data_IF_428599796877
#
_entry.id   IF_428599796877
#
_cell.length_a   1.000
_cell.length_b   1.000
_cell.length_c   1.000
_cell.angle_alpha   90.00
_cell.angle_beta   90.00
_cell.angle_gamma   90.00
#
_symmetry.space_group_name_H-M   'P 1'
#
loop_
_entity.id
_entity.type
_entity.pdbx_description
1 polymer ?
#
# COMPACT_ATOMS: atom_id res chain seq x y z
N UNK A 1 19.31 5.17 -13.84
CA UNK A 1 18.71 4.81 -12.05
C UNK A 1 18.52 3.60 -12.52
N UNK A 2 18.93 2.85 -11.60
CA UNK A 2 19.12 1.65 -11.46
C UNK A 2 17.44 1.39 -10.63
N UNK A 3 16.63 0.36 -10.91
CA UNK A 3 15.24 0.19 -10.15
C UNK A 3 15.07 -0.04 -8.84
N UNK A 4 16.42 -0.78 -7.40
CA UNK A 4 16.81 -0.89 -6.81
C UNK A 4 17.11 0.72 -5.87
N UNK A 5 18.25 1.17 -6.84
CA UNK A 5 17.98 2.79 -6.12
C UNK A 5 16.89 3.46 -6.16
N UNK A 6 15.98 3.33 -7.25
CA UNK A 6 14.64 4.07 -6.98
C UNK A 6 14.01 3.83 -5.78
N UNK A 7 13.44 2.46 -5.65
CA UNK A 7 12.84 1.68 -4.73
C UNK A 7 13.50 2.56 -2.81
N UNK A 8 15.04 2.25 -2.94
CA UNK A 8 15.57 2.95 -2.14
C UNK A 8 15.21 4.17 -1.92
N UNK A 9 15.42 5.21 -2.71
CA UNK A 9 14.75 6.30 -2.56
C UNK A 9 13.70 6.65 -2.31
N UNK A 10 12.32 6.31 -2.70
CA UNK A 10 11.00 5.79 -2.42
C UNK A 10 10.63 5.63 -0.53
N UNK A 11 11.30 4.84 -0.25
CA UNK A 11 11.45 3.96 1.09
C UNK A 11 11.66 4.62 1.87
N UNK A 12 13.21 5.65 1.73
CA UNK A 12 14.08 6.73 2.84
C UNK A 12 13.04 7.77 2.94
N UNK A 13 12.61 8.57 1.72
CA UNK A 13 11.60 9.47 1.29
C UNK A 13 10.09 9.46 2.51
N UNK A 14 9.65 7.92 1.76
CA UNK A 14 8.50 7.78 2.67
C UNK A 14 8.93 7.89 4.07
N UNK A 15 9.62 7.07 4.46
CA UNK A 15 10.22 7.25 6.03
C UNK A 15 10.92 8.99 6.53
N UNK A 16 10.78 9.20 6.33
CA UNK A 16 11.11 10.74 6.61
C UNK A 16 9.79 11.83 6.43
N UNK A 17 8.69 11.12 5.74
CA UNK A 17 7.78 12.34 5.53
C UNK A 17 6.92 11.62 6.57
N UNK A 18 6.49 10.66 7.02
CA UNK A 18 5.68 9.64 7.90
C UNK A 18 6.25 9.25 8.92
N UNK A 19 7.17 8.95 9.34
CA UNK A 19 7.97 9.06 10.92
C UNK A 19 7.88 9.89 11.62
N UNK A 20 8.27 11.27 10.99
CA UNK A 20 7.69 12.54 12.09
C UNK A 20 6.32 12.77 12.48
N UNK A 21 5.57 12.18 11.68
CA UNK A 21 3.96 12.57 11.76
C UNK A 21 3.46 11.81 12.67
N UNK A 22 4.27 10.43 12.50
CA UNK A 22 4.00 9.60 13.64
C UNK A 22 4.17 9.42 15.16
N UNK A 23 5.53 10.05 15.06
CA UNK A 23 6.21 10.04 16.74
C UNK A 23 5.25 11.37 17.06
N UNK A 24 5.21 12.47 16.31
CA UNK A 24 5.09 14.06 16.48
C UNK A 24 3.42 13.98 16.98
N UNK A 25 2.46 13.50 15.93
CA UNK A 25 1.46 13.41 16.05
C UNK A 25 0.19 12.41 16.36
N UNK A 26 0.85 11.30 15.84
CA UNK A 26 -0.27 10.15 16.75
C UNK A 26 0.30 9.30 17.87
N UNK A 27 1.70 8.90 18.52
CA UNK A 27 2.37 8.66 19.56
C UNK A 27 1.91 9.64 20.53
N UNK A 28 1.68 10.41 20.87
CA UNK A 28 1.15 11.36 21.86
C UNK A 28 -0.49 11.18 22.20
N UNK A 29 -1.05 10.56 21.21
CA UNK A 29 -2.63 10.21 20.79
C UNK A 29 -3.09 9.22 21.01
N UNK A 30 -2.29 7.91 20.81
CA UNK A 30 -2.45 6.95 20.63
C UNK A 30 -3.73 6.00 21.19
N UNK A 31 -4.43 6.22 22.52
CA UNK A 31 -5.65 5.63 22.82
C UNK A 31 -6.58 6.56 22.18
N UNK A 32 -6.85 7.38 21.88
CA UNK A 32 -8.00 8.08 20.83
C UNK A 32 -7.65 7.70 19.24
N UNK A 33 -6.79 8.05 18.85
CA UNK A 33 -6.28 7.94 17.80
C UNK A 33 -6.37 6.50 17.05
N UNK A 34 -6.29 5.03 17.40
CA UNK A 34 -6.23 4.16 17.35
C UNK A 34 -7.97 3.67 16.66
N UNK A 35 -8.81 4.35 17.15
CA UNK A 35 -10.23 4.36 16.58
C UNK A 35 -10.35 4.51 15.26
N UNK A 36 -9.35 5.56 14.64
CA UNK A 36 -9.58 5.68 13.38
C UNK A 36 -8.80 4.97 12.22
N UNK A 37 -9.59 4.69 11.22
CA UNK A 37 -9.14 4.11 10.30
C UNK A 37 -7.98 3.96 9.37
N UNK A 38 -8.20 5.19 9.63
CA UNK A 38 -7.05 6.45 9.04
C UNK A 38 -5.89 6.24 9.80
N UNK A 39 -5.52 6.01 10.83
CA UNK A 39 -4.61 5.91 11.74
C UNK A 39 -3.55 4.59 11.57
N UNK A 40 -4.40 3.65 11.21
CA UNK A 40 -4.38 2.33 10.56
C UNK A 40 -3.66 2.06 9.55
N UNK A 41 -4.07 2.61 8.47
CA UNK A 41 -3.61 3.34 7.19
C UNK A 41 -2.29 3.72 7.16
N UNK A 42 -2.31 4.89 7.84
CA UNK A 42 -0.96 5.75 7.85
C UNK A 42 0.30 4.83 8.68
N UNK A 43 -0.18 4.03 9.97
CA UNK A 43 1.13 3.40 10.77
C UNK A 43 1.27 2.28 10.06
N UNK A 44 0.33 1.46 9.28
CA UNK A 44 1.05 0.22 8.35
C UNK A 44 1.20 0.83 7.24
N UNK A 45 1.15 1.88 6.57
CA UNK A 45 2.31 2.28 5.52
C UNK A 45 3.47 2.74 6.05
N UNK A 46 3.38 3.08 6.99
CA UNK A 46 5.53 3.78 7.69
C UNK A 46 6.18 1.82 7.97
N UNK A 47 5.22 1.80 8.81
CA UNK A 47 5.66 -0.05 9.42
C UNK A 47 6.19 -0.64 8.19
N UNK A 48 5.35 -0.75 6.60
CA UNK A 48 5.72 -1.14 5.59
C UNK A 48 6.62 -0.48 4.99
N UNK A 49 7.23 0.52 5.27
CA UNK A 49 8.58 1.71 4.43
C UNK A 49 9.69 0.62 5.15
N UNK A 50 9.74 1.46 6.65
CA UNK A 50 10.91 0.78 7.29
C UNK A 50 11.13 -0.44 7.34
N UNK A 51 9.78 -1.66 7.42
CA UNK A 51 10.27 -3.15 7.16
C UNK A 51 11.02 -3.04 6.01
N UNK A 52 10.44 -2.60 4.94
CA UNK A 52 10.79 -2.81 3.86
C UNK A 52 12.34 -2.39 3.06
N UNK A 53 12.88 -1.63 4.16
CA UNK A 53 14.33 -0.55 3.73
C UNK A 53 14.93 -2.01 4.65
N UNK A 54 14.56 -2.61 5.84
CA UNK A 54 15.57 -3.41 6.63
C UNK A 54 15.27 -4.29 6.24
N UNK A 55 14.68 -5.71 5.31
CA UNK A 55 14.77 -6.86 4.75
C UNK A 55 15.80 -6.70 3.94
N UNK A 56 17.05 -7.72 4.48
CA UNK A 56 18.21 -8.09 3.27
C UNK A 56 17.83 -8.88 2.45
N UNK A 57 17.03 -10.32 3.15
CA UNK A 57 16.74 -11.55 2.58
C UNK A 57 15.62 -11.38 1.23
N UNK A 58 16.37 -11.65 0.43
CA UNK A 58 15.34 -11.77 -1.15
C UNK A 58 14.27 -12.41 -0.80
N UNK A 59 14.38 -13.72 -0.86
CA UNK A 59 12.84 -14.76 -0.44
C UNK A 59 11.72 -14.46 0.53
N UNK A 60 12.34 -13.64 1.33
CA UNK A 60 11.72 -13.05 3.07
C UNK A 60 10.60 -11.80 2.35
N UNK A 61 11.72 -10.61 2.01
CA UNK A 61 11.28 -9.63 0.61
C UNK A 61 10.37 -9.60 0.21
N UNK A 62 10.07 -10.98 -0.78
CA UNK A 62 9.20 -10.64 -1.91
C UNK A 62 7.74 -10.94 -0.94
N UNK A 63 8.12 -12.30 -0.07
CA UNK A 63 6.98 -12.64 0.45
C UNK A 63 6.29 -11.87 1.44
N UNK A 64 6.81 -10.92 2.04
CA UNK A 64 6.37 -9.68 3.06
C UNK A 64 6.11 -8.84 2.02
N UNK A 65 6.33 -8.08 0.83
CA UNK A 65 6.18 -6.91 0.05
C UNK A 65 4.83 -7.29 -0.43
N UNK A 66 5.25 -8.56 -0.99
CA UNK A 66 3.70 -9.12 -1.62
C UNK A 66 2.43 -9.49 -0.81
N UNK A 67 2.53 -9.30 0.54
CA UNK A 67 1.31 -9.78 1.59
C UNK A 67 0.89 -8.78 1.82
N UNK A 68 1.47 -7.84 2.40
CA UNK A 68 1.57 -6.55 3.01
C UNK A 68 1.36 -5.33 2.07
N UNK A 69 1.92 -5.01 0.91
CA UNK A 69 2.14 -4.35 -0.27
C UNK A 69 0.12 -3.96 -0.41
N UNK A 70 -0.96 -5.51 -0.64
CA UNK A 70 -2.11 -6.06 -1.10
C UNK A 70 -3.31 -4.97 -0.05
N UNK A 71 -2.41 -5.25 1.22
CA UNK A 71 -3.12 -4.61 2.55
C UNK A 71 -3.15 -3.36 2.36
N UNK A 72 -2.06 -2.41 2.09
CA UNK A 72 -1.58 -1.18 1.99
C UNK A 72 -2.33 -0.50 0.53
N UNK A 73 -2.31 -1.62 -0.51
CA UNK A 73 -2.91 -0.81 -1.89
C UNK A 73 -4.34 -0.47 -1.39
N UNK A 74 -5.30 -1.54 -0.90
CA UNK A 74 -6.93 -1.84 -0.20
C UNK A 74 -7.09 -0.85 0.46
N UNK A 75 -6.36 -0.89 1.68
CA UNK A 75 -6.67 -0.11 3.32
C UNK A 75 -6.87 1.58 2.26
N UNK A 76 -5.40 1.73 2.22
CA UNK A 76 -5.37 3.22 1.42
C UNK A 76 -6.33 3.97 0.64
N UNK A 77 -6.92 3.03 -0.10
CA UNK A 77 -7.68 3.27 -1.35
C UNK A 77 -9.15 3.47 -0.56
N UNK A 78 -9.57 2.34 -0.13
CA UNK A 78 -10.69 2.85 1.24
C UNK A 78 -10.98 3.95 1.95
N UNK A 79 -9.82 4.04 2.49
CA UNK A 79 -9.48 5.19 3.58
C UNK A 79 -9.75 6.34 2.62
N UNK A 80 -8.93 6.49 1.51
CA UNK A 80 -9.08 7.83 0.50
C UNK A 80 -10.58 7.88 0.28
N UNK A 81 -10.87 6.84 -0.28
CA UNK A 81 -12.30 7.26 -1.36
C UNK A 81 -13.11 7.58 -0.38
N UNK A 82 -13.51 6.62 1.06
CA UNK A 82 -14.46 6.92 1.78
C UNK A 82 -14.68 8.42 2.68
N UNK A 83 -13.00 8.72 3.34
CA UNK A 83 -12.99 9.88 3.41
C UNK A 83 -13.57 11.14 2.44
N UNK A 84 -12.83 10.99 1.34
CA UNK A 84 -12.89 12.29 0.47
C UNK A 84 -14.69 12.49 -0.08
N UNK A 85 -15.69 11.37 0.13
CA UNK A 85 -16.34 11.17 -0.71
C UNK A 85 -17.51 11.66 0.49
N UNK A 86 -16.98 11.26 2.09
CA UNK A 86 -18.41 10.90 2.94
C UNK A 86 -18.04 11.98 4.00
N UNK A 87 -16.83 11.90 4.85
CA UNK A 87 -15.93 12.40 6.14
C UNK A 87 -15.61 13.65 5.68
N UNK A 88 -15.22 14.57 4.85
CA UNK A 88 -14.43 15.34 4.38
C UNK A 88 -14.99 16.31 5.00
N UNK A 89 -16.61 16.25 4.40
CA UNK A 89 -16.80 18.33 5.29
C UNK A 89 -17.75 18.00 6.55
N UNK A 90 -17.63 17.13 7.44
CA UNK A 90 -17.69 17.05 8.28
C UNK A 90 -16.60 16.63 9.46
N UNK A 91 -15.18 16.36 9.18
CA UNK A 91 -13.79 16.08 10.13
C UNK A 91 -13.86 17.54 10.29
N UNK A 92 -13.51 17.61 11.40
CA UNK A 92 -13.39 18.64 12.44
C UNK A 92 -11.44 19.21 11.97
N UNK A 93 -10.86 18.03 12.13
CA UNK A 93 -9.73 18.19 12.16
C UNK A 93 -8.77 19.34 11.40
N UNK A 94 -7.59 20.04 11.63
CA UNK A 94 -7.09 20.80 10.68
C UNK A 94 -7.07 20.51 9.25
N UNK A 95 -7.41 21.19 8.28
CA UNK A 95 -7.52 20.90 6.88
C UNK A 95 -6.07 20.33 6.48
N UNK A 96 -4.76 20.76 7.08
CA UNK A 96 -3.75 19.98 6.79
C UNK A 96 -2.91 18.53 7.46
N UNK A 97 -3.54 18.48 8.69
CA UNK A 97 -3.50 17.17 8.75
C UNK A 97 -4.31 16.28 8.04
N UNK A 98 -5.46 16.85 7.65
CA UNK A 98 -6.30 15.74 6.90
C UNK A 98 -5.82 15.71 5.90
N UNK A 99 -5.02 16.32 4.93
CA UNK A 99 -4.80 16.43 3.74
C UNK A 99 -3.27 15.39 4.12
N UNK A 100 -2.30 15.48 5.29
CA UNK A 100 -2.03 14.83 5.33
C UNK A 100 -1.87 12.87 5.41
N UNK A 101 -2.78 12.86 6.71
CA UNK A 101 -3.00 11.42 6.77
C UNK A 101 -3.88 10.86 5.34
N UNK A 102 -4.77 11.36 4.49
CA UNK A 102 -4.89 10.65 3.65
C UNK A 102 -4.43 10.90 2.12
N UNK A 103 -3.29 11.60 1.96
CA UNK A 103 -2.98 11.91 0.94
C UNK A 103 -1.42 11.14 0.64
N UNK A 104 -0.61 11.37 2.14
CA UNK A 104 0.65 10.72 2.35
C UNK A 104 0.82 8.99 2.26
N UNK A 105 0.46 8.29 2.64
CA UNK A 105 -0.03 6.77 2.69
C UNK A 105 -0.17 6.42 1.16
N UNK A 106 -1.11 7.23 0.48
CA UNK A 106 -1.67 6.90 -1.18
C UNK A 106 -0.39 7.41 -1.83
N UNK A 107 0.34 8.47 -1.96
CA UNK A 107 1.02 9.23 -2.60
C UNK A 107 2.11 7.88 -2.93
N UNK A 108 2.86 7.89 -1.80
CA UNK A 108 4.27 6.72 -1.54
C UNK A 108 3.76 5.34 -2.14
N UNK A 109 2.53 5.12 -1.70
CA UNK A 109 2.07 3.65 -2.24
C UNK A 109 1.84 3.47 -3.89
N UNK A 110 1.24 4.25 -3.97
CA UNK A 110 1.19 4.73 -5.71
C UNK A 110 2.64 4.85 -6.30
N UNK A 111 3.06 5.93 -5.55
CA UNK A 111 4.37 6.09 -6.24
C UNK A 111 6.00 4.61 -6.39
N UNK A 112 5.64 3.74 -5.16
CA UNK A 112 6.32 2.35 -5.24
C UNK A 112 5.38 1.57 -6.44
N UNK A 113 4.31 1.44 -6.68
CA UNK A 113 3.51 0.83 -7.32
C UNK A 113 4.57 0.02 -8.34
N UNK A 114 4.89 0.91 -9.32
CA UNK A 114 5.76 0.45 -10.60
C UNK A 114 6.95 -0.28 -10.04
N UNK A 115 7.55 0.26 -9.57
CA UNK A 115 8.96 -0.20 -9.23
C UNK A 115 8.77 -1.57 -8.37
N UNK A 116 8.15 -1.76 -7.36
CA UNK A 116 8.32 -3.03 -5.98
C UNK A 116 7.96 -4.10 -6.83
N UNK A 117 8.39 -4.80 -6.47
CA UNK A 117 8.66 -6.48 -6.92
C UNK A 117 7.40 -7.46 -5.97
N UNK A 118 6.08 -6.61 -5.56
CA UNK A 118 4.84 -7.14 -5.02
C UNK A 118 4.29 -7.97 -6.11
N UNK A 119 3.92 -9.18 -5.63
CA UNK A 119 2.60 -9.56 -6.68
C UNK A 119 1.30 -9.66 -5.80
N UNK A 120 0.34 -8.79 -6.52
CA UNK A 120 -0.68 -9.28 -5.86
C UNK A 120 -1.61 -9.96 -6.52
N UNK A 121 -1.76 -11.00 -5.34
CA UNK A 121 -2.53 -12.46 -5.66
C UNK A 121 -3.97 -12.20 -4.81
N UNK A 122 -5.03 -12.57 -5.44
CA UNK A 122 -6.63 -13.08 -4.88
C UNK A 122 -6.31 -13.78 -3.28
N UNK A 123 -5.09 -14.73 -3.25
CA UNK A 123 -4.79 -14.98 -1.64
C UNK A 123 -4.22 -14.24 -0.75
N UNK A 124 -3.47 -12.85 -0.78
CA UNK A 124 -3.55 -11.61 -0.47
C UNK A 124 -4.49 -10.96 0.25
N UNK A 125 -6.08 -11.03 -0.37
CA UNK A 125 -6.74 -10.15 -0.16
C UNK A 125 -7.73 -10.75 0.98
N UNK A 126 -7.50 -12.05 1.39
CA UNK A 126 -7.97 -12.28 2.76
C UNK A 126 -7.20 -11.31 3.87
N UNK A 127 -5.93 -11.44 3.94
CA UNK A 127 -5.12 -10.54 4.80
C UNK A 127 -5.93 -8.93 5.10
N UNK A 128 -6.13 -8.63 3.92
CA UNK A 128 -7.08 -6.90 3.82
C UNK A 128 -8.35 -7.47 4.47
N UNK A 129 -8.77 -8.33 4.43
CA UNK A 129 -10.70 -8.52 4.77
C UNK A 129 -10.19 -8.82 6.47
N UNK A 130 -9.28 -9.35 7.01
CA UNK A 130 -8.91 -10.19 8.18
C UNK A 130 -8.88 -8.05 9.05
N UNK A 131 -7.82 -7.23 8.32
CA UNK A 131 -7.65 -6.03 8.96
C UNK A 131 -9.13 -4.86 9.41
N UNK A 132 -9.54 -5.35 7.86
CA UNK A 132 -11.47 -4.39 7.88
C UNK A 132 -12.09 -5.06 8.91
N UNK A 133 -11.96 -6.37 8.78
CA UNK A 133 -13.29 -6.98 10.10
C UNK A 133 -12.56 -6.82 11.10
N UNK A 134 -11.40 -6.52 11.39
CA UNK A 134 -10.56 -6.49 13.06
C UNK A 134 -11.31 -4.89 13.50
N UNK A 135 -11.03 -4.41 12.35
CA UNK A 135 -11.52 -2.35 12.64
C UNK A 135 -12.71 -2.66 12.89
N UNK A 136 -13.86 -3.50 11.87
CA UNK A 136 -15.10 -3.30 12.41
C UNK A 136 -15.51 -4.09 13.55
N UNK A 137 -15.51 -4.50 13.93
CA UNK A 137 -15.62 -5.24 15.09
C UNK A 137 -15.05 -4.41 16.57
N UNK A 138 -13.73 -4.13 16.09
CA UNK A 138 -13.37 -2.53 17.01
C UNK A 138 -14.60 -1.67 17.67
N UNK A 139 -14.67 -1.20 16.05
CA UNK A 139 -15.62 0.11 15.78
C UNK A 139 -17.13 0.01 16.54
N UNK A 140 -17.20 -1.66 16.47
CA UNK A 140 -18.81 -1.41 16.75
C UNK A 140 -18.86 -1.90 18.76
N UNK A 141 -17.70 -2.84 18.66
CA UNK A 141 -17.39 -2.83 21.01
C UNK A 141 -17.85 -1.20 20.99
N UNK A 142 -16.81 -0.28 20.44
CA UNK A 142 -16.52 0.77 20.89
C UNK A 142 -17.71 2.02 20.35
N UNK A 143 -18.73 1.65 19.96
CA UNK A 143 -19.56 2.54 19.96
C UNK A 143 -20.98 2.14 20.33
N UNK A 144 -20.51 0.60 20.95
CA UNK A 144 -21.64 0.13 21.53
C UNK A 144 -21.64 0.24 23.14
N UNK A 145 -20.07 0.85 23.38
CA UNK A 145 -19.85 1.08 24.78
C UNK A 145 -19.93 2.59 25.15
N UNK A 146 -19.60 3.51 24.19
CA UNK A 146 -19.89 4.82 24.42
C UNK A 146 -21.68 5.56 23.96
N UNK A 147 -22.26 4.88 23.12
CA UNK A 147 -23.61 5.45 22.76
C UNK A 147 -23.30 5.99 21.72
N UNK A 148 -22.21 6.28 20.97
CA UNK A 148 -22.09 7.65 20.07
C UNK A 148 -21.13 6.64 19.05
N UNK A 149 -20.70 7.29 17.59
CA UNK A 149 -19.95 6.29 16.52
C UNK A 149 -18.57 7.13 16.73
N UNK A 150 -17.41 6.49 16.54
CA UNK A 150 -16.28 7.31 16.29
C UNK A 150 -16.06 7.92 15.41
N UNK A 151 -16.94 8.18 13.93
CA UNK A 151 -17.11 8.67 13.08
C UNK A 151 -18.34 9.71 13.19
N UNK A 152 -18.78 10.67 12.71
CA UNK A 152 -19.86 11.47 12.96
C UNK A 152 -20.55 11.16 11.78
N UNK A 153 -21.85 10.81 11.95
CA UNK A 153 -23.05 10.79 11.05
C UNK A 153 -22.95 9.21 10.61
N UNK A 154 -21.58 8.31 11.05
CA UNK A 154 -21.92 7.10 10.88
C UNK A 154 -21.32 6.23 12.75
N UNK A 155 -23.04 5.70 12.55
CA UNK A 155 -23.35 5.32 14.00
C UNK A 155 -24.18 4.35 13.94
N UNK A 156 -24.73 3.42 14.80
CA UNK A 156 -25.90 2.64 14.89
C UNK A 156 -27.08 3.32 14.75
N UNK A 157 -27.54 4.58 14.51
CA UNK A 157 -29.10 4.95 14.44
C UNK A 157 -29.31 4.73 13.42
N UNK A 158 -28.66 5.05 11.88
CA UNK A 158 -28.70 5.03 10.86
C UNK A 158 -28.12 3.98 9.84
N UNK A 159 -28.82 3.16 9.27
CA UNK A 159 -28.73 2.31 8.16
C UNK A 159 -27.64 2.52 7.44
N UNK A 160 -27.36 3.61 7.14
CA UNK A 160 -25.82 4.49 6.54
C UNK A 160 -25.06 3.28 6.52
N UNK A 161 -24.44 3.30 7.82
CA UNK A 161 -23.43 2.73 8.40
C UNK A 161 -23.39 1.19 7.64
N UNK A 162 -24.41 0.60 7.30
CA UNK A 162 -24.19 -0.99 6.14
C UNK A 162 -23.83 -0.43 5.12
N UNK A 163 -24.06 0.26 4.58
CA UNK A 163 -24.18 1.11 3.36
C UNK A 163 -22.48 1.23 3.29
N UNK A 164 -22.05 2.47 4.44
CA UNK A 164 -20.70 2.47 3.90
C UNK A 164 -19.79 1.55 4.13
N UNK A 165 -19.87 0.39 4.81
CA UNK A 165 -19.37 -1.04 5.09
C UNK A 165 -19.41 -1.92 3.85
N UNK A 166 -20.47 -2.16 3.47
CA UNK A 166 -20.55 -2.54 1.94
C UNK A 166 -19.90 -1.98 1.02
N UNK A 167 -19.83 -0.70 0.89
CA UNK A 167 -19.35 0.00 -0.53
C UNK A 167 -17.63 -0.01 -0.14
N UNK A 168 -17.25 -0.07 1.34
CA UNK A 168 -15.82 -0.50 1.70
C UNK A 168 -15.24 -1.41 1.51
N UNK A 169 -15.83 -2.58 1.68
CA UNK A 169 -16.01 -4.08 1.07
C UNK A 169 -15.50 -4.00 -0.60
N UNK A 170 -16.86 -3.52 -1.42
CA UNK A 170 -17.13 -3.54 -3.15
C UNK A 170 -15.51 -2.68 -3.74
N UNK A 171 -15.38 -1.70 -2.87
CA UNK A 171 -14.18 -0.79 -3.13
C UNK A 171 -13.18 -1.48 -3.23
N UNK A 172 -12.63 -1.96 -2.19
CA UNK A 172 -11.10 -3.01 -2.04
C UNK A 172 -11.46 -4.05 -2.97
N UNK A 173 -12.28 -4.75 -3.10
CA UNK A 173 -11.97 -5.79 -4.31
C UNK A 173 -11.87 -5.02 -5.70
N UNK A 174 -12.23 -4.46 -5.88
CA UNK A 174 -12.31 -3.14 -7.07
C UNK A 174 -10.61 -2.73 -7.77
N UNK A 175 -10.48 -1.84 -6.48
CA UNK A 175 -9.11 -1.43 -6.21
C UNK A 175 -8.09 -2.40 -6.16
N UNK A 176 -8.31 -3.64 -5.56
CA UNK A 176 -7.38 -4.78 -5.17
C UNK A 176 -7.23 -5.34 -7.35
N UNK A 177 -8.32 -5.79 -7.47
CA UNK A 177 -8.26 -6.60 -8.45
C UNK A 177 -7.87 -5.54 -9.71
N UNK A 178 -8.00 -4.13 -9.92
CA UNK A 178 -7.25 -3.34 -10.72
C UNK A 178 -5.91 -3.01 -10.67
N UNK A 179 -5.31 -2.68 -9.13
CA UNK A 179 -4.12 -3.06 -8.55
C UNK A 179 -2.89 -4.56 -9.18
N UNK A 180 -4.03 -5.77 -9.49
CA UNK A 180 -3.52 -6.97 -10.19
C UNK A 180 -3.18 -6.88 -10.90
N UNK A 181 -4.07 -6.10 -12.15
CA UNK A 181 -4.23 -6.11 -13.58
C UNK A 181 -2.73 -5.33 -13.88
N UNK A 182 -3.13 -4.41 -13.33
CA UNK A 182 -2.06 -3.35 -13.63
C UNK A 182 -0.55 -3.95 -13.53
N UNK A 183 -0.12 -4.74 -12.51
CA UNK A 183 0.86 -5.49 -11.49
C UNK A 183 1.15 -6.35 -12.47
N UNK A 184 0.33 -7.50 -12.63
CA UNK A 184 0.82 -8.29 -13.61
C UNK A 184 1.00 -8.16 -14.97
N UNK A 185 0.69 -6.47 -15.95
CA UNK A 185 1.04 -6.27 -17.33
C UNK A 185 2.18 -5.66 -16.77
N UNK A 186 2.63 -5.13 -15.69
CA UNK A 186 4.34 -4.08 -15.24
C UNK A 186 5.12 -5.31 -15.12
N UNK A 187 4.85 -6.67 -14.64
CA UNK A 187 5.63 -7.44 -14.24
C UNK A 187 5.82 -8.54 -15.90
N UNK A 188 4.85 -8.74 -16.64
CA UNK A 188 4.94 -9.11 -18.05
C UNK A 188 5.97 -8.26 -18.94
N UNK A 189 5.64 -7.27 -19.09
CA UNK A 189 6.38 -6.27 -19.65
C UNK A 189 8.06 -6.44 -19.25
N UNK A 190 7.99 -6.28 -18.13
CA UNK A 190 9.81 -6.26 -17.22
C UNK A 190 10.36 -7.48 -17.72
N UNK A 191 10.06 -8.33 -18.17
CA UNK A 191 9.75 -9.71 -18.44
C UNK A 191 10.49 -10.17 -19.75
N UNK A 192 9.39 -8.88 -20.72
CA UNK A 192 10.04 -9.27 -22.07
C UNK A 192 11.16 -9.04 -22.43
N UNK A 193 11.30 -7.19 -21.97
CA UNK A 193 12.44 -6.50 -22.10
C UNK A 193 13.66 -7.26 -22.05
N UNK A 194 13.78 -7.74 -20.28
CA UNK A 194 15.40 -8.92 -20.13
C UNK A 194 15.17 -9.61 -21.45
N UNK A 195 14.10 -10.62 -21.69
CA UNK A 195 14.21 -11.90 -22.59
C UNK A 195 14.75 -10.75 -24.01
N UNK A 196 14.72 -10.23 -24.65
CA UNK A 196 15.07 -9.18 -25.50
C UNK A 196 16.28 -8.63 -25.63
N UNK A 197 16.76 -8.60 -24.54
CA UNK A 197 18.10 -8.13 -23.83
C UNK A 197 19.30 -8.95 -24.04
N UNK A 198 18.68 -10.34 -23.46
CA UNK A 198 19.63 -11.40 -23.11
C UNK A 198 19.90 -12.31 -24.94
N UNK A 199 19.04 -12.11 -25.70
CA UNK A 199 18.94 -12.21 -27.30
C UNK A 199 20.17 -11.36 -28.22
N UNK A 200 20.31 -9.93 -27.66
CA UNK A 200 20.90 -9.34 -28.44
C UNK A 200 22.58 -9.57 -28.08
N UNK A 201 23.33 -10.75 -27.89
CA UNK A 201 24.45 -10.91 -28.27
C UNK A 201 24.28 -11.36 -29.41
N UNK A 202 24.89 -10.81 -30.85
CA UNK A 202 25.34 -11.31 -32.39
C UNK A 202 26.75 -12.12 -31.78
N UNK A 203 26.24 -14.04 -31.81
CA UNK A 203 27.65 -14.52 -31.91
C UNK A 203 28.26 -13.81 -33.16
N UNK A 204 28.35 -13.23 -33.40
CA UNK A 204 29.24 -13.06 -35.00
C UNK A 204 29.95 -12.08 -34.55
N UNK A 205 31.05 -12.73 -34.34
CA UNK A 205 32.69 -12.20 -34.43
C UNK A 205 33.59 -12.71 -33.64
N UNK A 206 33.52 -14.60 -32.97
CA UNK A 206 34.05 -14.81 -32.55
C UNK A 206 35.09 -15.87 -33.69
N UNK A 207 34.09 -16.81 -34.53
CA UNK A 207 34.71 -17.34 -35.58
C UNK A 207 35.82 -16.70 -36.76
N UNK A 208 36.52 -15.92 -36.33
CA UNK A 208 37.66 -15.21 -37.46
C UNK A 208 39.24 -15.70 -37.53
N UNK A 209 39.35 -15.51 -35.69
CA UNK A 209 40.38 -15.50 -34.84
C UNK A 209 41.47 -17.01 -34.71
N UNK A 210 40.41 -18.12 -34.84
CA UNK A 210 40.80 -19.35 -34.53
C UNK A 210 41.29 -19.86 -36.29
N UNK A 211 41.18 -19.64 -37.28
CA UNK A 211 41.57 -20.04 -38.58
C UNK A 211 42.70 -19.14 -39.14
N UNK A 212 43.38 -18.92 -38.42
CA UNK A 212 44.52 -18.06 -38.97
C UNK A 212 46.03 -18.61 -37.97
N UNK A 213 46.16 -19.45 -37.38
CA UNK A 213 46.75 -19.40 -36.85
C UNK A 213 46.68 -21.18 -36.44
N UNK A 214 46.92 -21.74 -37.17
CA UNK A 214 46.82 -23.40 -37.24
C UNK A 214 48.15 -23.64 -37.84
N UNK A 215 49.50 -24.11 -37.51
CA UNK A 215 50.30 -24.11 -37.94
C UNK A 215 50.66 -25.44 -39.37
#
# INVERSE_FOLDING_TARGET
>A
MSKELIIKIIRISAILALTPVTIIVLIPWIPGSLFFLTVWGFFLTNCYFFIGLFIRNSKQKKKFLSRHYAILWGLNWIITLVYWSILFSIDPTPVYLRIIFHTFPIFFTAIEFPFNDAKLKRKHYKSLYFVMLAYFILYCITTLVNGEGIYPGIDFSSIFIVYVIIASIVISIIVLEIGRVIKNKITQDNKKTLRENDVEIPETKVRRYNLINSP
#
